data_IF_859065369157
#
_entry.id   IF_859065369157
#
_cell.length_a   1.000
_cell.length_b   1.000
_cell.length_c   1.000
_cell.angle_alpha   90.00
_cell.angle_beta   90.00
_cell.angle_gamma   90.00
#
_symmetry.space_group_name_H-M   'P 1'
#
loop_
_entity.id
_entity.type
_entity.pdbx_description
1 polymer ?
#
# COMPACT_ATOMS: atom_id res chain seq x y z
N UNK A 1 7.60 -49.55 31.92
CA UNK A 1 7.08 -48.30 31.07
C UNK A 1 6.15 -47.79 31.95
N UNK A 2 5.71 -46.84 32.53
CA UNK A 2 4.71 -46.23 33.08
C UNK A 2 3.86 -45.61 31.96
N UNK A 3 2.32 -46.22 32.07
CA UNK A 3 1.42 -46.07 31.03
C UNK A 3 0.79 -45.02 30.94
N UNK A 4 1.18 -43.85 30.58
CA UNK A 4 0.55 -42.74 30.24
C UNK A 4 -0.96 -42.92 30.76
N UNK A 5 -1.42 -42.11 31.35
CA UNK A 5 -3.18 -42.88 31.55
C UNK A 5 -3.52 -41.20 31.42
N UNK A 6 -4.61 -41.55 30.03
CA UNK A 6 -5.55 -40.69 29.11
C UNK A 6 -6.36 -40.00 30.16
N UNK A 7 -6.68 -40.39 31.07
CA UNK A 7 -7.84 -39.76 32.13
C UNK A 7 -7.32 -38.67 32.67
N UNK A 8 -6.14 -38.91 32.94
CA UNK A 8 -5.46 -37.91 34.19
C UNK A 8 -5.37 -36.95 33.32
N UNK A 9 -4.37 -36.95 31.56
CA UNK A 9 -4.32 -35.73 31.28
C UNK A 9 -5.48 -35.12 31.07
N UNK A 10 -6.31 -35.56 30.69
CA UNK A 10 -8.20 -34.64 30.03
C UNK A 10 -8.37 -34.05 31.48
N UNK A 11 -8.05 -34.67 33.02
CA UNK A 11 -8.29 -33.97 33.70
C UNK A 11 -7.62 -32.68 34.33
N UNK A 12 -6.13 -32.98 34.25
CA UNK A 12 -5.67 -31.74 34.00
C UNK A 12 -5.06 -30.67 33.35
N UNK A 13 -5.61 -31.45 31.80
CA UNK A 13 -6.00 -30.05 30.46
C UNK A 13 -7.50 -29.26 30.97
N UNK A 14 -8.34 -29.89 31.54
CA UNK A 14 -9.62 -29.41 31.95
C UNK A 14 -9.68 -28.79 33.32
N UNK A 15 -8.27 -28.47 34.42
CA UNK A 15 -8.19 -27.59 35.17
C UNK A 15 -7.73 -26.32 34.20
N UNK A 16 -6.85 -26.72 33.44
CA UNK A 16 -6.47 -25.57 33.08
C UNK A 16 -6.67 -24.96 31.89
N UNK A 17 -7.91 -25.02 31.29
CA UNK A 17 -8.35 -24.78 30.07
C UNK A 17 -8.96 -23.04 30.64
N UNK A 18 -9.19 -22.82 31.98
CA UNK A 18 -9.65 -21.50 32.33
C UNK A 18 -8.59 -20.94 32.08
N UNK A 19 -7.92 -20.94 32.83
CA UNK A 19 -6.35 -20.05 32.56
C UNK A 19 -6.11 -19.59 31.17
N UNK A 20 -6.18 -20.93 30.53
CA UNK A 20 -5.82 -21.21 28.79
C UNK A 20 -7.00 -19.81 28.40
N UNK A 21 -8.51 -19.74 28.64
CA UNK A 21 -9.25 -18.96 27.92
C UNK A 21 -9.03 -17.23 28.52
N UNK A 22 -8.29 -17.39 30.28
CA UNK A 22 -8.24 -16.00 30.51
C UNK A 22 -6.76 -15.05 29.60
N UNK A 23 -6.03 -16.24 29.02
CA UNK A 23 -4.55 -15.66 28.56
C UNK A 23 -4.96 -15.32 27.22
N UNK A 24 -5.79 -16.11 26.65
CA UNK A 24 -6.21 -15.99 25.10
C UNK A 24 -6.98 -14.34 24.75
N UNK A 25 -8.09 -14.28 26.14
CA UNK A 25 -9.03 -13.04 26.32
C UNK A 25 -8.00 -12.07 26.47
N UNK A 26 -6.99 -11.99 27.38
CA UNK A 26 -5.95 -10.82 27.31
C UNK A 26 -5.59 -10.89 26.09
N UNK A 27 -4.63 -11.87 25.14
CA UNK A 27 -4.40 -10.92 24.14
C UNK A 27 -5.29 -10.96 22.68
N UNK A 28 -6.56 -11.20 22.95
CA UNK A 28 -7.00 -10.49 22.12
C UNK A 28 -7.62 -9.03 23.02
N UNK A 29 -7.48 -8.78 23.59
CA UNK A 29 -8.49 -7.60 24.48
C UNK A 29 -7.21 -6.32 24.25
N UNK A 30 -5.47 -7.01 24.39
CA UNK A 30 -4.37 -5.81 24.50
C UNK A 30 -4.14 -5.99 22.61
N UNK A 31 -4.19 -7.06 21.89
CA UNK A 31 -4.38 -6.28 20.00
C UNK A 31 -5.55 -5.43 19.84
N UNK A 32 -6.39 -6.15 20.44
CA UNK A 32 -7.98 -4.84 19.80
C UNK A 32 -7.95 -3.56 20.10
N UNK A 33 -7.20 -3.37 21.47
CA UNK A 33 -6.87 -1.78 22.03
C UNK A 33 -5.57 -1.42 21.03
N UNK A 34 -4.74 -2.12 20.20
CA UNK A 34 -3.81 -1.82 19.79
C UNK A 34 -4.48 -1.41 18.56
N UNK A 35 -5.30 -1.73 17.41
CA UNK A 35 -5.59 -2.15 16.80
C UNK A 35 -6.79 -0.20 16.35
N UNK A 36 -7.64 0.34 17.59
CA UNK A 36 -8.34 0.73 17.99
C UNK A 36 -7.91 2.29 18.00
N UNK A 37 -6.58 2.04 19.28
CA UNK A 37 -6.01 3.23 19.84
C UNK A 37 -5.15 3.44 18.73
N UNK A 38 -4.17 2.94 18.47
CA UNK A 38 -2.49 3.13 17.96
C UNK A 38 -2.66 2.91 16.63
N UNK A 39 -3.35 1.91 15.86
CA UNK A 39 -3.46 1.90 14.19
C UNK A 39 -4.28 2.90 13.82
N UNK A 40 -3.15 3.89 13.03
CA UNK A 40 -4.48 4.69 12.34
C UNK A 40 -4.50 4.20 11.13
N UNK A 41 -5.96 4.02 10.31
CA UNK A 41 -6.19 3.48 8.96
C UNK A 41 -5.79 4.20 8.18
N UNK A 42 -4.75 3.37 7.30
CA UNK A 42 -4.42 3.61 5.87
C UNK A 42 -5.19 4.04 4.76
N UNK A 43 -5.53 4.76 3.99
CA UNK A 43 -6.24 5.52 3.02
C UNK A 43 -5.46 5.52 1.53
N UNK A 44 -6.09 4.31 0.44
CA UNK A 44 -5.31 4.67 -0.63
C UNK A 44 -6.43 5.43 -1.65
N UNK A 45 -5.98 6.55 -2.79
CA UNK A 45 -6.27 7.05 -3.43
C UNK A 45 -6.26 6.89 -4.65
N UNK A 46 -6.61 6.42 -5.99
CA UNK A 46 -5.89 6.36 -7.62
C UNK A 46 -6.58 7.31 -8.19
N UNK A 47 -5.72 8.18 -9.44
CA UNK A 47 -5.91 8.53 -10.14
C UNK A 47 -5.25 7.71 -11.88
N UNK A 48 -6.00 8.11 -12.45
CA UNK A 48 -6.09 7.42 -14.44
C UNK A 48 -6.11 8.84 -14.87
N UNK A 49 -4.88 8.91 -15.67
CA UNK A 49 -4.65 9.79 -16.77
C UNK A 49 -4.22 9.02 -18.21
N UNK A 50 -5.11 9.41 -19.63
CA UNK A 50 -4.87 8.85 -20.47
C UNK A 50 -3.62 10.21 -21.34
N UNK A 51 -2.66 9.44 -21.68
CA UNK A 51 -2.01 10.85 -22.70
C UNK A 51 -2.65 10.13 -23.84
N UNK A 52 -2.99 11.57 -24.83
CA UNK A 52 -3.34 11.99 -26.02
C UNK A 52 -2.20 12.22 -27.10
N UNK A 53 -1.76 11.68 -27.51
CA UNK A 53 -0.60 11.84 -28.76
C UNK A 53 -1.63 12.65 -30.15
N UNK A 54 -1.46 13.99 -29.87
CA UNK A 54 -1.89 14.46 -31.44
C UNK A 54 -1.41 13.82 -32.73
N UNK A 55 -2.28 12.95 -33.24
CA UNK A 55 -2.20 12.29 -34.55
C UNK A 55 -2.18 13.25 -35.57
N UNK A 56 -1.52 13.81 -35.50
CA UNK A 56 -0.71 14.82 -36.76
C UNK A 56 0.32 14.98 -36.87
N UNK A 57 0.85 13.79 -38.02
CA UNK A 57 1.93 13.59 -38.64
C UNK A 57 2.97 12.25 -38.83
N UNK A 58 2.42 11.35 -38.79
CA UNK A 58 3.91 10.30 -40.01
C UNK A 58 4.74 10.03 -38.75
N UNK A 59 5.14 8.85 -38.48
CA UNK A 59 5.16 7.59 -39.11
C UNK A 59 5.60 5.86 -38.19
N UNK A 60 4.63 5.45 -38.51
CA UNK A 60 3.68 4.37 -37.50
C UNK A 60 4.87 2.92 -36.94
N UNK A 61 6.02 3.19 -37.36
CA UNK A 61 7.16 2.28 -36.56
C UNK A 61 7.83 2.84 -35.46
N UNK A 62 8.27 3.99 -35.34
CA UNK A 62 8.93 4.70 -34.16
C UNK A 62 8.37 5.15 -32.99
N UNK A 63 6.53 5.00 -33.20
CA UNK A 63 6.24 5.73 -32.07
C UNK A 63 5.89 4.72 -30.94
N UNK A 64 6.34 3.46 -31.27
CA UNK A 64 5.80 2.40 -30.50
C UNK A 64 7.53 2.57 -28.65
N UNK A 65 8.39 2.64 -29.53
CA UNK A 65 9.48 3.05 -29.08
C UNK A 65 9.78 4.45 -28.58
N UNK A 66 8.86 5.65 -29.10
CA UNK A 66 8.80 7.37 -28.39
C UNK A 66 8.07 7.16 -27.09
N UNK A 67 6.57 6.41 -27.79
CA UNK A 67 5.86 6.08 -26.03
C UNK A 67 6.09 5.40 -25.30
N UNK A 68 7.02 4.48 -25.17
CA UNK A 68 7.49 4.15 -23.98
C UNK A 68 8.78 5.14 -23.17
N UNK A 69 9.48 5.85 -23.98
CA UNK A 69 10.34 6.57 -23.32
C UNK A 69 9.26 7.92 -22.79
N UNK A 70 7.98 8.20 -23.29
CA UNK A 70 7.54 9.26 -22.77
C UNK A 70 6.82 9.22 -21.57
N UNK A 71 6.54 7.63 -21.11
CA UNK A 71 6.04 7.74 -19.75
C UNK A 71 6.80 7.64 -18.62
N UNK A 72 7.99 7.23 -18.99
CA UNK A 72 8.99 6.91 -17.87
C UNK A 72 9.11 8.39 -17.66
N UNK A 73 9.57 9.01 -18.69
CA UNK A 73 9.84 10.70 -18.35
C UNK A 73 8.84 11.19 -17.61
N UNK A 74 7.60 10.86 -17.80
CA UNK A 74 6.08 11.64 -17.14
C UNK A 74 6.22 10.86 -15.71
N UNK A 75 6.75 9.79 -15.46
CA UNK A 75 6.63 9.19 -14.13
C UNK A 75 7.71 9.81 -13.56
N UNK A 76 8.89 10.65 -13.93
CA UNK A 76 9.83 10.88 -13.15
C UNK A 76 9.39 12.43 -13.11
N UNK A 77 8.70 13.04 -13.86
CA UNK A 77 8.17 14.37 -13.43
C UNK A 77 7.13 14.77 -12.37
N UNK A 78 5.92 14.06 -12.53
CA UNK A 78 5.06 13.73 -11.29
C UNK A 78 6.05 13.46 -10.36
N UNK A 79 7.21 12.78 -9.71
CA UNK A 79 7.49 12.57 -8.68
C UNK A 79 8.90 13.98 -8.22
N UNK A 80 9.06 14.56 -9.12
CA UNK A 80 9.83 15.87 -9.02
C UNK A 80 9.72 16.43 -8.50
N UNK A 81 10.57 17.27 -7.26
CA UNK A 81 10.40 18.53 -6.50
C UNK A 81 9.45 20.06 -6.87
N UNK A 82 9.69 19.76 -8.09
CA UNK A 82 8.47 21.07 -9.13
C UNK A 82 7.32 20.66 -8.70
N UNK A 83 6.92 19.71 -8.78
CA UNK A 83 5.19 18.98 -8.99
C UNK A 83 5.07 19.00 -7.47
N UNK A 84 5.64 18.15 -6.62
CA UNK A 84 5.25 17.49 -5.20
C UNK A 84 5.57 18.64 -4.55
N UNK A 85 6.63 19.61 -4.29
CA UNK A 85 6.37 20.70 -3.55
C UNK A 85 5.40 21.77 -3.86
N UNK A 86 4.97 21.79 -4.90
CA UNK A 86 3.38 22.66 -5.47
C UNK A 86 2.25 22.04 -4.71
N UNK A 87 2.04 20.52 -5.06
CA UNK A 87 0.84 19.98 -4.29
C UNK A 87 1.10 20.23 -2.94
N UNK A 88 2.54 19.94 -2.16
CA UNK A 88 2.07 20.46 -1.04
C UNK A 88 1.98 21.58 -0.54
N UNK A 89 2.38 22.72 -0.85
CA UNK A 89 2.08 24.12 -0.38
C UNK A 89 0.60 24.30 -1.18
N UNK A 90 0.07 23.75 -2.19
CA UNK A 90 -1.51 24.30 -2.90
C UNK A 90 -2.27 23.37 -1.89
N UNK A 91 -2.14 22.79 -1.40
CA UNK A 91 -3.04 21.77 -0.70
C UNK A 91 -2.68 21.37 0.90
N UNK A 92 -1.91 22.17 1.38
CA UNK A 92 -1.09 22.70 2.60
C UNK A 92 -1.03 21.15 3.68
N UNK A 93 -0.25 20.19 2.59
CA UNK A 93 0.04 18.56 3.43
C UNK A 93 1.13 19.04 3.89
N UNK A 94 0.78 18.19 5.35
CA UNK A 94 1.65 18.24 6.54
C UNK A 94 3.52 17.09 6.17
N UNK A 95 3.01 16.94 4.95
CA UNK A 95 4.35 16.16 4.45
C UNK A 95 5.39 16.67 3.90
N UNK A 96 6.55 16.29 3.95
CA UNK A 96 7.58 17.01 3.61
C UNK A 96 7.95 16.17 1.99
N UNK A 97 8.45 16.48 1.01
CA UNK A 97 9.10 15.92 -0.29
C UNK A 97 9.15 14.45 -0.11
N UNK A 98 10.31 14.10 0.34
CA UNK A 98 10.44 12.99 0.85
C UNK A 98 9.51 11.79 1.35
N UNK A 99 8.92 12.31 2.50
CA UNK A 99 7.63 11.74 2.56
C UNK A 99 6.36 11.12 1.58
N UNK A 100 5.91 12.46 0.50
CA UNK A 100 5.02 12.66 -0.56
C UNK A 100 5.65 11.32 -1.34
N UNK A 101 6.59 11.76 -1.46
CA UNK A 101 7.33 11.04 -3.06
C UNK A 101 7.31 9.30 -2.64
N UNK A 102 7.56 9.19 -1.79
CA UNK A 102 7.78 7.21 -1.16
C UNK A 102 5.95 7.01 -1.19
N UNK A 103 5.17 7.93 -0.33
CA UNK A 103 3.78 7.50 -0.84
C UNK A 103 3.32 7.56 -2.16
N UNK A 104 3.51 8.08 -3.19
CA UNK A 104 3.38 8.20 -4.67
C UNK A 104 3.88 7.00 -5.12
N UNK A 105 2.85 6.22 -5.82
CA UNK A 105 2.86 4.99 -6.80
C UNK A 105 2.71 5.35 -8.23
N UNK A 106 3.17 5.99 -8.75
CA UNK A 106 3.15 5.94 -10.27
C UNK A 106 3.06 4.57 -10.87
N UNK A 107 2.44 4.40 -12.19
CA UNK A 107 2.59 2.73 -12.88
C UNK A 107 1.42 3.40 -14.32
N UNK A 108 2.42 2.27 -14.86
CA UNK A 108 1.80 2.50 -16.70
C UNK A 108 1.46 1.38 -16.53
N UNK A 109 0.33 1.17 -17.15
CA UNK A 109 -0.23 -0.27 -17.91
C UNK A 109 1.04 -0.76 -19.21
N UNK A 110 1.20 -1.51 -19.70
CA UNK A 110 2.33 -2.18 -20.83
C UNK A 110 1.37 -1.85 -21.75
N UNK A 111 2.23 -1.60 -23.21
CA UNK A 111 1.71 -1.13 -24.12
C UNK A 111 0.22 -0.36 -24.09
N UNK A 112 0.26 0.40 -23.32
CA UNK A 112 -0.91 1.83 -23.08
C UNK A 112 -0.75 2.94 -23.08
N UNK A 113 -1.02 4.13 -23.46
CA UNK A 113 -0.84 5.65 -23.17
C UNK A 113 -1.30 5.40 -21.46
N UNK A 114 -1.45 4.44 -20.90
CA UNK A 114 -2.32 5.06 -19.65
C UNK A 114 -1.24 5.01 -18.56
N UNK A 115 -1.63 6.50 -18.03
CA UNK A 115 -0.59 6.45 -16.47
C UNK A 115 -1.73 6.14 -14.97
N UNK A 116 -1.41 5.53 -14.14
CA UNK A 116 -1.67 5.73 -12.94
C UNK A 116 -0.88 5.71 -11.82
N UNK A 117 -1.95 6.81 -10.87
CA UNK A 117 -0.93 7.66 -9.85
C UNK A 117 -1.97 6.97 -8.94
N UNK A 118 -1.40 6.72 -7.45
CA UNK A 118 -1.42 6.10 -6.14
C UNK A 118 -1.32 7.03 -5.05
N UNK A 119 -1.67 6.71 -3.97
CA UNK A 119 -0.92 7.60 -2.44
C UNK A 119 -2.13 7.26 -1.59
#
# INVERSE_FOLDING_TARGET
MEEINLRDLLIYFRKHLVLFFAMVILCVSAGSAYIVLVQKPEYKSRATIILSSDKSKTTVQNEITANKNLIDTYTEVVKSHRVLDRVISENNLADSFETLSTKISVSSLKNTEIISISV
#
